data_IF_353993297845
#
_entry.id   IF_353993297845
#
_cell.length_a   1.000
_cell.length_b   1.000
_cell.length_c   1.000
_cell.angle_alpha   90.00
_cell.angle_beta   90.00
_cell.angle_gamma   90.00
#
_symmetry.space_group_name_H-M   'P 1'
#
loop_
_entity.id
_entity.type
_entity.pdbx_description
1 polymer ?
#
# COMPACT_ATOMS: atom_id res chain seq x y z
N UNK A 1 7.90 26.62 -27.34
CA UNK A 1 8.49 25.13 -27.01
C UNK A 1 7.59 24.89 -25.64
N UNK A 2 6.54 24.10 -25.74
CA UNK A 2 5.76 23.82 -24.54
C UNK A 2 6.48 23.24 -23.84
N UNK A 3 7.04 23.30 -22.40
CA UNK A 3 6.36 22.89 -20.80
C UNK A 3 7.40 21.13 -21.08
N UNK A 4 8.55 21.04 -21.98
CA UNK A 4 9.35 19.70 -21.52
C UNK A 4 10.37 19.94 -20.51
N UNK A 5 9.92 18.85 -19.38
CA UNK A 5 10.85 18.66 -18.09
C UNK A 5 12.54 18.53 -18.95
N UNK A 6 13.63 18.99 -18.51
CA UNK A 6 14.33 19.00 -18.70
C UNK A 6 15.34 18.83 -17.75
N UNK A 7 16.86 18.64 -17.37
CA UNK A 7 17.77 18.84 -16.29
C UNK A 7 18.72 19.83 -17.08
N UNK A 8 18.18 20.68 -15.54
CA UNK A 8 19.34 22.32 -15.60
C UNK A 8 20.74 21.71 -15.82
N UNK A 9 21.32 20.73 -14.95
CA UNK A 9 22.82 20.60 -14.78
C UNK A 9 23.45 19.72 -16.05
N UNK A 10 22.47 19.59 -17.20
CA UNK A 10 22.90 19.53 -18.73
C UNK A 10 22.89 20.29 -19.74
N UNK A 11 22.97 21.82 -18.96
CA UNK A 11 22.92 23.10 -19.46
C UNK A 11 24.07 24.28 -18.68
N UNK A 12 24.47 23.69 -17.71
CA UNK A 12 25.61 24.24 -16.65
C UNK A 12 26.79 24.77 -16.97
N UNK A 13 27.53 25.68 -17.52
CA UNK A 13 28.60 25.50 -17.85
C UNK A 13 29.68 25.60 -16.56
N UNK A 14 31.11 25.18 -16.38
CA UNK A 14 31.69 24.70 -15.36
C UNK A 14 31.85 26.40 -14.75
N UNK A 15 31.71 27.43 -14.80
CA UNK A 15 31.84 28.46 -14.53
C UNK A 15 30.51 29.38 -14.02
N UNK A 16 29.48 28.39 -14.04
CA UNK A 16 28.57 28.64 -13.41
C UNK A 16 28.24 27.63 -12.32
N UNK A 17 28.53 26.61 -12.16
CA UNK A 17 28.73 25.56 -11.38
C UNK A 17 29.71 25.84 -9.94
N UNK A 18 31.01 26.53 -10.52
CA UNK A 18 32.12 27.07 -9.45
C UNK A 18 31.59 28.36 -8.98
N UNK A 19 30.71 28.94 -9.54
CA UNK A 19 30.01 30.12 -8.69
C UNK A 19 28.60 29.81 -7.21
N UNK A 20 28.04 28.22 -7.28
CA UNK A 20 27.48 27.56 -6.61
C UNK A 20 27.94 26.94 -5.04
N UNK A 21 26.99 27.06 -3.99
CA UNK A 21 27.59 26.48 -2.78
C UNK A 21 28.16 25.15 -3.06
N UNK A 22 29.78 25.09 -2.51
CA UNK A 22 30.12 24.01 -1.98
C UNK A 22 29.90 22.81 -2.34
N UNK A 23 28.74 22.27 -1.89
CA UNK A 23 28.00 20.88 -1.66
C UNK A 23 27.01 20.71 -2.86
N UNK A 24 26.53 21.62 -3.70
CA UNK A 24 26.31 21.36 -5.25
C UNK A 24 27.13 21.95 -6.34
N UNK A 25 28.25 22.24 -6.15
CA UNK A 25 29.37 22.40 -7.16
C UNK A 25 29.72 20.89 -6.63
N UNK A 26 30.35 20.26 -6.06
CA UNK A 26 30.66 18.79 -5.66
C UNK A 26 29.75 17.72 -6.99
N UNK A 27 27.95 17.59 -6.16
CA UNK A 27 27.10 17.14 -6.94
C UNK A 27 27.10 17.16 -8.00
N UNK A 28 26.92 18.65 -9.03
CA UNK A 28 26.94 19.03 -9.83
C UNK A 28 28.06 19.01 -11.27
N UNK A 29 29.63 18.92 -10.74
CA UNK A 29 30.81 17.78 -11.28
C UNK A 29 30.60 16.81 -11.75
N UNK A 30 29.90 16.02 -10.72
CA UNK A 30 29.33 14.72 -11.09
C UNK A 30 28.25 14.33 -11.31
N UNK A 31 27.61 15.09 -11.95
CA UNK A 31 26.09 15.12 -12.50
C UNK A 31 25.94 13.63 -13.29
N UNK A 32 26.83 12.87 -13.86
CA UNK A 32 26.40 11.58 -14.47
C UNK A 32 26.64 10.67 -13.83
N UNK A 33 27.06 10.83 -12.41
CA UNK A 33 26.88 9.52 -11.25
C UNK A 33 25.89 10.19 -10.73
N UNK A 34 25.29 11.11 -10.72
CA UNK A 34 23.84 11.64 -9.83
C UNK A 34 22.97 11.15 -11.10
N UNK A 35 22.62 11.21 -12.03
CA UNK A 35 21.93 10.38 -13.09
C UNK A 35 21.89 9.11 -12.95
N UNK A 36 22.86 8.58 -12.70
CA UNK A 36 23.06 6.75 -12.77
C UNK A 36 22.50 6.63 -11.29
N UNK A 37 22.49 7.18 -10.61
CA UNK A 37 21.88 7.07 -8.73
C UNK A 37 19.72 6.97 -9.22
N UNK A 38 19.59 8.01 -9.83
CA UNK A 38 18.76 8.48 -10.50
C UNK A 38 17.78 7.39 -11.27
N UNK A 39 18.59 6.65 -11.87
CA UNK A 39 18.42 5.54 -12.82
C UNK A 39 18.22 4.69 -12.39
N UNK A 40 18.84 3.81 -10.97
CA UNK A 40 18.25 2.77 -9.92
C UNK A 40 17.28 2.83 -9.06
N UNK A 41 17.43 2.00 -8.95
CA UNK A 41 15.59 1.88 -7.86
C UNK A 41 16.20 2.00 -6.37
N UNK A 42 17.09 2.77 -5.63
CA UNK A 42 17.64 3.34 -4.42
C UNK A 42 16.51 4.13 -4.23
N UNK A 43 15.89 4.66 -2.88
CA UNK A 43 15.41 5.41 -2.35
C UNK A 43 16.82 6.37 -2.18
N UNK A 44 15.92 7.89 -2.11
CA UNK A 44 16.92 9.08 -1.85
C UNK A 44 17.63 8.95 -0.57
N UNK A 45 17.37 8.13 0.54
CA UNK A 45 18.15 7.57 1.72
C UNK A 45 19.32 7.08 1.39
N UNK A 46 19.11 5.44 0.32
CA UNK A 46 20.29 5.15 -0.25
C UNK A 46 21.14 5.43 -1.52
N UNK A 47 20.88 7.06 -2.06
CA UNK A 47 21.26 7.57 -2.54
C UNK A 47 22.18 8.41 -2.10
N UNK A 48 22.03 8.77 -0.87
CA UNK A 48 22.58 9.91 -0.06
C UNK A 48 23.92 8.79 0.17
N UNK A 49 23.33 7.44 1.03
CA UNK A 49 24.90 6.78 1.62
C UNK A 49 25.95 6.68 0.24
N UNK A 50 25.53 5.89 -0.78
CA UNK A 50 26.35 6.47 -2.07
C UNK A 50 27.09 7.21 -1.90
N UNK A 51 26.44 8.35 -2.24
CA UNK A 51 27.17 9.87 -2.55
C UNK A 51 28.25 10.14 -0.77
N UNK A 52 27.48 9.98 0.27
CA UNK A 52 28.63 9.98 0.84
C UNK A 52 29.80 8.94 0.90
N UNK A 53 29.59 7.77 0.70
CA UNK A 53 30.62 7.30 0.66
C UNK A 53 31.34 7.41 -0.96
N UNK A 54 31.65 7.91 -2.39
CA UNK A 54 31.90 8.21 -3.39
C UNK A 54 32.40 9.42 -2.93
N UNK A 55 31.70 10.78 -2.40
CA UNK A 55 31.72 12.18 -2.64
C UNK A 55 32.54 12.78 -1.38
N UNK A 56 32.22 11.76 -0.03
CA UNK A 56 32.89 12.42 1.20
C UNK A 56 31.40 13.52 1.46
N UNK A 57 30.72 13.36 1.25
CA UNK A 57 29.74 14.82 1.42
C UNK A 57 28.77 13.78 1.93
N UNK A 58 28.38 14.86 3.12
CA UNK A 58 26.94 15.09 3.66
C UNK A 58 25.89 15.69 3.36
N UNK A 59 24.94 15.17 3.07
CA UNK A 59 23.72 15.99 2.66
C UNK A 59 22.25 15.50 3.38
N UNK A 60 21.82 15.99 3.47
CA UNK A 60 20.03 15.60 4.68
C UNK A 60 19.31 15.67 2.89
N UNK A 61 18.19 14.33 3.35
CA UNK A 61 17.40 13.77 2.35
C UNK A 61 16.54 15.16 1.81
N UNK A 62 16.08 16.12 2.62
CA UNK A 62 15.91 17.51 2.05
C UNK A 62 16.10 18.12 1.08
N UNK A 63 17.79 18.65 1.34
CA UNK A 63 18.41 19.59 0.62
C UNK A 63 19.07 19.06 -0.59
N UNK A 64 19.06 17.53 -0.69
CA UNK A 64 19.34 16.80 -1.56
C UNK A 64 18.26 16.61 -2.60
N UNK A 65 16.63 16.32 -2.47
CA UNK A 65 15.23 16.33 -3.26
C UNK A 65 15.70 17.70 -3.57
N UNK A 66 15.39 18.63 -2.86
CA UNK A 66 15.76 20.15 -4.00
C UNK A 66 16.67 20.42 -4.62
N UNK A 67 17.88 19.66 -4.29
CA UNK A 67 18.47 19.85 -5.34
C UNK A 67 18.67 19.25 -6.86
N UNK A 68 18.01 17.94 -6.55
CA UNK A 68 17.25 17.02 -7.62
C UNK A 68 16.15 17.72 -9.00
N UNK A 69 15.24 18.38 -7.61
CA UNK A 69 14.15 19.08 -8.38
C UNK A 69 14.35 20.28 -9.03
N UNK A 70 15.12 20.92 -8.56
CA UNK A 70 15.84 22.09 -8.96
C UNK A 70 17.34 21.87 -10.62
N UNK A 71 17.88 20.89 -10.24
CA UNK A 71 18.91 20.89 -11.47
C UNK A 71 18.62 19.43 -12.28
N UNK A 72 18.03 18.53 -11.90
CA UNK A 72 17.72 17.49 -12.23
C UNK A 72 16.43 16.43 -12.28
N UNK A 73 15.42 17.82 -12.84
CA UNK A 73 14.30 17.75 -12.82
C UNK A 73 13.70 16.82 -13.34
N UNK A 74 13.91 16.48 -14.68
CA UNK A 74 13.46 15.10 -15.51
C UNK A 74 13.63 14.06 -15.00
N UNK A 75 15.38 14.04 -15.06
CA UNK A 75 15.57 11.95 -14.19
C UNK A 75 15.00 11.88 -12.72
N UNK A 76 14.57 13.16 -11.95
CA UNK A 76 14.16 12.74 -10.71
C UNK A 76 12.72 12.54 -10.84
N UNK A 77 11.80 13.09 -12.03
CA UNK A 77 10.18 13.24 -12.17
C UNK A 77 10.49 11.28 -12.79
N UNK A 78 11.37 11.13 -13.80
CA UNK A 78 11.46 9.49 -14.10
C UNK A 78 11.75 8.78 -12.94
N UNK A 79 12.31 9.21 -12.10
CA UNK A 79 12.99 7.83 -11.07
C UNK A 79 11.70 8.01 -10.31
N UNK A 80 10.89 8.67 -9.55
CA UNK A 80 10.16 8.82 -8.82
C UNK A 80 8.86 8.02 -9.53
N UNK A 81 8.38 8.25 -10.78
CA UNK A 81 7.44 7.23 -11.63
C UNK A 81 8.15 5.44 -11.61
N UNK A 82 9.12 5.45 -12.20
CA UNK A 82 9.56 4.06 -11.95
C UNK A 82 9.59 3.54 -10.52
N UNK A 83 10.06 4.12 -9.60
CA UNK A 83 9.57 3.41 -8.35
C UNK A 83 8.30 3.41 -7.94
N UNK A 84 7.10 4.49 -8.06
CA UNK A 84 5.88 3.84 -7.83
C UNK A 84 5.28 2.70 -9.07
N UNK A 85 5.62 2.69 -9.66
CA UNK A 85 5.66 1.46 -10.81
C UNK A 85 6.01 0.21 -10.23
N UNK A 86 7.33 0.17 -10.03
CA UNK A 86 8.11 -1.48 -9.24
C UNK A 86 6.74 -1.73 -8.33
N UNK A 87 6.65 -0.50 -7.31
CA UNK A 87 5.93 -1.02 -6.37
C UNK A 87 4.31 -1.41 -6.62
N UNK A 88 3.59 -0.99 -7.62
CA UNK A 88 2.63 -1.65 -8.28
C UNK A 88 2.73 -2.78 -9.35
N UNK A 89 3.44 -3.71 -9.60
CA UNK A 89 3.77 -4.50 -10.45
C UNK A 89 3.29 -6.01 -9.81
N UNK A 90 3.56 -5.76 -8.90
CA UNK A 90 2.92 -7.25 -8.27
C UNK A 90 1.16 -7.70 -8.07
N UNK A 91 0.99 -6.39 -7.84
CA UNK A 91 -1.12 -5.47 -8.04
C UNK A 91 -1.36 -5.74 -9.35
N UNK A 92 -0.54 -5.49 -10.60
CA UNK A 92 -0.59 -5.35 -11.89
C UNK A 92 -0.27 -6.99 -12.04
N UNK A 93 -0.15 -8.06 -11.61
CA UNK A 93 0.01 -9.42 -11.91
C UNK A 93 -1.32 -9.97 -11.63
N UNK A 94 -1.42 -9.84 -10.30
CA UNK A 94 -2.64 -10.18 -9.74
C UNK A 94 -3.97 -9.88 -9.88
N UNK A 95 -4.18 -8.14 -10.61
CA UNK A 95 -5.63 -8.08 -11.31
C UNK A 95 -5.59 -8.95 -12.35
N UNK A 96 -4.69 -8.66 -13.43
CA UNK A 96 -4.50 -9.26 -14.80
C UNK A 96 -4.91 -10.90 -15.04
N UNK A 97 -4.00 -11.30 -13.92
CA UNK A 97 -3.85 -12.97 -13.64
C UNK A 97 -5.43 -13.69 -13.04
N UNK A 98 -5.53 -13.12 -12.14
CA UNK A 98 -6.23 -13.50 -11.01
C UNK A 98 -7.95 -13.21 -10.87
N UNK A 99 -7.79 -11.24 -11.09
CA UNK A 99 -9.16 -10.60 -10.88
C UNK A 99 -9.38 -10.29 -11.91
N UNK A 100 -9.11 -11.06 -13.25
CA UNK A 100 -9.84 -10.90 -14.69
C UNK A 100 -9.79 -9.19 -15.21
N UNK A 101 -8.77 -8.10 -14.69
CA UNK A 101 -8.75 -6.97 -15.39
C UNK A 101 -8.42 -6.93 -17.03
N UNK A 102 -9.08 -6.56 -17.91
CA UNK A 102 -9.06 -6.82 -19.57
C UNK A 102 -8.25 -5.60 -20.07
N UNK A 103 -8.15 -4.30 -19.32
CA UNK A 103 -7.96 -3.44 -19.98
C UNK A 103 -7.02 -2.25 -19.00
N UNK A 104 -6.70 -1.63 -19.78
CA UNK A 104 -5.41 -0.14 -18.61
C UNK A 104 -6.59 0.39 -17.87
N UNK A 105 -7.43 1.25 -18.27
CA UNK A 105 -8.37 1.61 -17.63
C UNK A 105 -8.76 1.41 -16.28
N UNK A 106 -9.14 -0.13 -16.41
CA UNK A 106 -9.42 -0.72 -15.06
C UNK A 106 -8.85 -0.61 -13.89
N UNK A 107 -7.64 -0.79 -14.51
CA UNK A 107 -6.07 -1.09 -13.80
C UNK A 107 -5.91 0.12 -13.11
N UNK A 108 -5.84 1.08 -13.63
CA UNK A 108 -5.22 2.72 -13.43
C UNK A 108 -6.17 3.23 -12.33
N UNK A 109 -7.05 2.98 -12.56
CA UNK A 109 -8.48 3.25 -11.74
C UNK A 109 -8.35 2.75 -10.72
N UNK A 110 -8.41 1.38 -10.30
CA UNK A 110 -8.24 0.41 -9.34
C UNK A 110 -6.78 0.53 -8.05
N UNK A 111 -5.63 1.21 -8.68
CA UNK A 111 -4.58 1.58 -9.01
C UNK A 111 -4.95 2.71 -8.16
N UNK A 112 -5.39 3.50 -8.61
CA UNK A 112 -5.52 5.19 -7.93
C UNK A 112 -6.20 4.83 -6.67
N UNK A 113 -7.62 4.69 -6.85
CA UNK A 113 -8.44 4.30 -5.64
C UNK A 113 -7.60 3.39 -4.39
N UNK A 114 -7.11 2.55 -4.80
CA UNK A 114 -6.41 1.98 -3.41
C UNK A 114 -4.67 3.10 -3.36
N UNK A 115 -3.95 3.94 -3.75
CA UNK A 115 -3.57 4.80 -3.28
C UNK A 115 -1.78 4.33 -3.43
N UNK A 116 -2.00 3.29 -4.36
CA UNK A 116 -0.76 2.53 -4.60
C UNK A 116 0.16 3.62 -5.99
N UNK A 117 -0.56 4.36 -6.85
CA UNK A 117 0.05 5.10 -7.84
C UNK A 117 0.45 6.62 -7.18
N UNK A 118 0.53 6.73 -5.81
CA UNK A 118 1.22 8.11 -5.18
C UNK A 118 2.53 8.01 -5.52
N UNK A 119 3.14 9.08 -5.68
CA UNK A 119 4.76 9.47 -5.97
C UNK A 119 4.87 9.88 -4.22
N UNK A 120 3.79 10.71 -3.36
CA UNK A 120 4.40 11.06 -2.13
C UNK A 120 2.77 10.47 -1.02
N UNK A 121 2.87 10.22 0.18
CA UNK A 121 2.36 9.32 0.73
C UNK A 121 1.18 9.79 1.44
N UNK A 122 1.59 11.16 1.56
CA UNK A 122 0.43 12.05 2.44
C UNK A 122 0.15 13.27 1.27
N UNK A 123 0.19 13.44 -0.16
CA UNK A 123 -0.11 14.43 -1.22
C UNK A 123 -1.31 13.83 -2.31
N UNK A 124 -2.77 13.85 -2.04
CA UNK A 124 -3.41 13.20 -2.72
C UNK A 124 -3.17 13.80 -4.25
N UNK A 125 -2.47 14.97 -4.40
CA UNK A 125 -2.20 15.65 -5.98
C UNK A 125 -1.05 15.12 -6.29
N UNK A 126 -0.70 13.92 -5.56
CA UNK A 126 1.05 14.12 -6.15
C UNK A 126 0.47 11.89 -7.13
N UNK A 127 0.14 12.02 -7.52
CA UNK A 127 0.09 10.71 -8.11
C UNK A 127 0.59 10.93 -9.65
N UNK A 128 1.10 9.69 -10.17
CA UNK A 128 1.01 9.25 -11.65
C UNK A 128 0.10 9.38 -12.62
N UNK A 129 0.27 10.45 -13.76
CA UNK A 129 -0.49 10.41 -14.68
C UNK A 129 -1.16 9.11 -15.61
N UNK A 130 -1.94 9.10 -15.74
CA UNK A 130 -2.27 7.95 -17.42
C UNK A 130 -1.18 7.99 -17.93
N UNK A 131 -0.99 8.66 -18.26
CA UNK A 131 0.13 8.65 -19.43
C UNK A 131 1.18 8.54 -19.30
N UNK A 132 1.64 8.73 -17.96
CA UNK A 132 3.00 8.49 -17.32
C UNK A 132 2.94 7.05 -16.98
N UNK A 133 1.57 6.40 -16.74
CA UNK A 133 1.31 4.91 -15.98
C UNK A 133 1.22 4.28 -17.59
N UNK A 134 0.60 4.23 -18.64
CA UNK A 134 0.30 3.29 -20.11
C UNK A 134 1.62 3.34 -20.39
N UNK A 135 2.70 4.37 -20.44
CA UNK A 135 3.68 4.18 -21.19
C UNK A 135 4.82 3.11 -20.01
N UNK A 136 4.48 2.72 -18.72
CA UNK A 136 5.03 1.94 -17.75
C UNK A 136 4.68 0.46 -18.23
N UNK A 137 3.39 0.59 -18.32
CA UNK A 137 2.10 -0.76 -18.51
C UNK A 137 2.84 -1.56 -19.69
N UNK A 138 3.00 -0.41 -21.01
CA UNK A 138 3.36 -0.76 -22.23
C UNK A 138 4.89 -1.96 -22.13
N UNK A 139 5.48 -0.89 -21.50
CA UNK A 139 7.09 -1.67 -21.22
C UNK A 139 6.97 -3.49 -20.82
N UNK A 140 6.13 -3.07 -19.55
CA UNK A 140 5.73 -4.43 -18.78
C UNK A 140 5.27 -5.31 -19.45
N UNK A 141 3.83 -4.99 -19.94
CA UNK A 141 2.90 -6.14 -20.08
C UNK A 141 3.64 -6.87 -21.35
N UNK A 142 4.66 -6.22 -22.29
CA UNK A 142 5.44 -6.89 -23.33
C UNK A 142 6.29 -8.01 -23.02
N UNK A 143 7.09 -7.24 -21.85
CA UNK A 143 8.26 -8.37 -21.03
C UNK A 143 6.98 -9.81 -20.37
N UNK A 144 6.05 -9.46 -20.00
CA UNK A 144 5.57 -10.38 -18.77
C UNK A 144 4.53 -10.96 -19.90
N UNK A 145 4.52 -10.96 -21.39
CA UNK A 145 3.54 -11.60 -22.47
C UNK A 145 1.70 -11.35 -21.49
N UNK A 146 1.29 -10.17 -21.12
CA UNK A 146 -0.19 -10.16 -20.50
C UNK A 146 -1.14 -9.76 -21.34
N UNK A 147 -2.11 -10.54 -20.89
CA UNK A 147 -2.99 -10.28 -22.29
C UNK A 147 -4.33 -9.12 -21.68
N UNK A 148 -3.82 -7.82 -21.54
CA UNK A 148 -4.49 -6.80 -21.59
C UNK A 148 -4.59 -6.01 -22.20
N UNK A 149 -6.12 -5.19 -22.45
CA UNK A 149 -5.72 -3.96 -24.09
C UNK A 149 -5.48 -2.93 -23.01
N UNK A 150 -4.39 -1.96 -24.27
CA UNK A 150 -3.99 -0.76 -23.73
C UNK A 150 -4.94 0.01 -24.43
N UNK A 151 -5.69 1.61 -23.34
CA UNK A 151 -5.91 2.26 -24.31
C UNK A 151 -5.70 3.64 -24.32
N UNK A 152 -4.78 4.50 -25.06
CA UNK A 152 -3.69 5.20 -25.06
C UNK A 152 -4.93 6.65 -24.95
N UNK A 153 -6.21 7.24 -25.33
CA UNK A 153 -6.63 8.33 -25.71
C UNK A 153 -7.90 8.53 -23.98
N UNK A 154 -7.70 8.95 -23.19
CA UNK A 154 -8.65 9.44 -22.39
C UNK A 154 -8.35 10.57 -21.80
N UNK A 155 -8.67 11.89 -21.72
CA UNK A 155 -9.30 13.15 -20.79
C UNK A 155 -9.08 12.32 -19.33
N UNK A 156 -7.77 12.73 -18.78
CA UNK A 156 -7.75 12.46 -17.10
C UNK A 156 -8.61 12.61 -16.38
N UNK A 157 -9.35 13.85 -16.42
CA UNK A 157 -10.64 14.82 -16.16
C UNK A 157 -11.51 13.33 -15.51
N UNK A 158 -12.10 12.78 -17.04
CA UNK A 158 -13.02 12.33 -16.81
C UNK A 158 -12.91 10.55 -16.19
N UNK A 159 -11.79 10.05 -15.57
CA UNK A 159 -11.14 9.21 -15.02
C UNK A 159 -11.36 9.77 -13.72
N UNK A 160 -10.97 11.05 -13.18
CA UNK A 160 -11.18 11.51 -12.12
C UNK A 160 -12.76 11.42 -11.73
N UNK A 161 -13.47 12.31 -12.36
CA UNK A 161 -15.10 12.40 -12.31
C UNK A 161 -15.56 10.98 -12.58
N UNK A 162 -15.14 10.02 -12.69
CA UNK A 162 -15.92 8.40 -13.23
C UNK A 162 -15.55 7.82 -11.80
N UNK A 163 -14.61 8.33 -11.02
CA UNK A 163 -13.24 7.85 -9.48
C UNK A 163 -14.52 8.14 -9.03
N UNK A 164 -15.00 9.27 -8.77
CA UNK A 164 -15.87 10.37 -7.85
C UNK A 164 -17.02 9.78 -8.07
N UNK A 165 -18.00 9.82 -8.77
CA UNK A 165 -19.75 8.79 -9.40
C UNK A 165 -19.41 7.68 -9.30
N UNK A 166 -18.51 6.84 -8.93
CA UNK A 166 -18.74 5.35 -8.98
C UNK A 166 -18.04 4.40 -7.79
N UNK A 167 -17.55 5.96 -6.89
CA UNK A 167 -17.74 5.53 -5.75
C UNK A 167 -19.37 5.13 -4.98
N UNK A 168 -19.62 3.85 -4.41
CA UNK A 168 -21.07 4.13 -3.65
C UNK A 168 -21.22 5.17 -3.15
N UNK A 169 -21.86 5.90 -2.91
CA UNK A 169 -22.27 6.78 -2.27
C UNK A 169 -23.26 6.08 -1.04
N UNK A 170 -22.26 4.99 -0.14
CA UNK A 170 -22.63 4.56 1.15
C UNK A 170 -23.53 5.32 1.61
N UNK A 171 -24.10 6.13 1.56
CA UNK A 171 -25.27 6.68 2.71
C UNK A 171 -25.61 5.73 3.98
N UNK A 172 -24.12 5.86 4.66
CA UNK A 172 -24.54 6.19 5.86
C UNK A 172 -23.23 6.26 6.66
N UNK A 173 -23.68 7.91 7.49
CA UNK A 173 -23.20 8.97 8.11
C UNK A 173 -22.54 8.16 9.73
N UNK A 174 -20.85 8.24 9.18
CA UNK A 174 -20.27 8.44 10.31
C UNK A 174 -19.43 8.99 9.67
N UNK A 175 -18.63 9.51 10.30
CA UNK A 175 -17.46 10.94 9.50
C UNK A 175 -16.46 9.69 9.14
N UNK A 176 -16.08 9.58 8.27
CA UNK A 176 -14.52 8.84 8.03
C UNK A 176 -13.70 9.93 8.13
N UNK A 177 -12.92 9.85 9.48
CA UNK A 177 -11.96 10.53 10.32
C UNK A 177 -10.86 10.11 9.16
N UNK A 178 -10.10 11.15 8.47
CA UNK A 178 -8.82 10.94 7.71
C UNK A 178 -7.52 10.39 9.04
N UNK A 179 -6.88 9.12 8.45
CA UNK A 179 -5.96 8.88 9.00
C UNK A 179 -4.83 8.84 8.97
N UNK A 180 -4.36 9.64 10.23
CA UNK A 180 -3.01 10.09 10.22
C UNK A 180 -2.50 8.97 10.91
N UNK A 181 -1.57 8.52 9.85
CA UNK A 181 -0.51 7.51 10.23
C UNK A 181 0.53 7.88 11.22
N UNK A 182 0.70 9.08 11.70
CA UNK A 182 1.60 9.30 12.50
C UNK A 182 0.86 9.00 14.09
N UNK A 183 -0.15 8.95 14.43
CA UNK A 183 -1.02 8.99 15.18
C UNK A 183 -0.39 7.66 15.88
N UNK A 184 -0.90 7.61 17.33
CA UNK A 184 -0.59 6.44 18.06
C UNK A 184 -1.59 6.12 18.62
N UNK A 185 -2.23 4.80 18.91
CA UNK A 185 -3.47 4.23 19.01
C UNK A 185 -3.00 2.94 20.34
N UNK A 186 -3.27 3.09 21.46
CA UNK A 186 -3.52 2.00 22.21
C UNK A 186 -3.68 0.57 21.84
N UNK A 187 -3.20 -0.41 21.92
CA UNK A 187 -3.74 -1.75 21.76
C UNK A 187 -3.54 -2.67 22.94
N UNK A 188 -4.73 -3.02 23.15
CA UNK A 188 -5.07 -3.77 24.20
C UNK A 188 -4.38 -5.53 24.01
N UNK A 189 -3.18 -5.58 24.98
CA UNK A 189 -2.73 -7.39 24.65
C UNK A 189 -3.58 -7.76 25.75
N UNK A 190 -3.19 -9.22 25.59
CA UNK A 190 -3.89 -10.79 26.37
C UNK A 190 -3.72 -10.42 27.38
N UNK A 191 -2.70 -9.87 28.24
CA UNK A 191 -2.11 -9.71 29.59
C UNK A 191 -3.37 -8.53 30.76
N UNK A 192 -3.96 -7.99 29.41
CA UNK A 192 -5.08 -6.71 29.94
C UNK A 192 -4.33 -5.15 30.07
N UNK A 193 -2.95 -5.22 29.13
CA UNK A 193 -2.25 -4.08 29.18
C UNK A 193 -2.70 -3.24 27.91
N UNK A 194 -1.90 -2.15 28.30
CA UNK A 194 -2.25 -1.28 27.01
C UNK A 194 -0.75 -0.96 25.92
N UNK A 195 -0.34 -1.18 24.79
CA UNK A 195 0.89 -0.84 24.60
C UNK A 195 0.67 0.35 23.32
N UNK A 196 0.85 1.49 23.09
CA UNK A 196 0.73 2.10 22.35
C UNK A 196 1.41 2.55 21.11
N UNK A 197 0.95 2.07 19.82
CA UNK A 197 1.78 1.53 18.54
C UNK A 197 0.87 2.62 17.73
N UNK A 198 2.28 3.23 16.36
CA UNK A 198 1.56 3.84 15.38
C UNK A 198 1.00 3.45 14.42
N UNK A 199 -0.53 4.13 13.69
CA UNK A 199 -1.32 3.32 12.72
C UNK A 199 -1.06 2.90 11.64
N UNK A 200 0.26 3.74 10.88
CA UNK A 200 1.33 3.02 10.22
C UNK A 200 1.31 1.56 10.52
N UNK A 201 2.49 1.25 11.47
CA UNK A 201 2.69 -0.30 11.76
C UNK A 201 1.58 -1.32 11.78
N UNK A 202 0.46 -0.68 12.12
CA UNK A 202 -0.94 -1.42 12.06
C UNK A 202 -1.44 -1.79 10.90
N UNK A 203 -1.39 -0.99 10.37
CA UNK A 203 -1.74 -1.38 8.80
C UNK A 203 -0.84 -2.29 7.88
N UNK A 204 -0.08 -3.07 8.21
CA UNK A 204 1.05 -3.99 7.56
C UNK A 204 1.63 -5.06 8.72
N UNK A 205 0.93 -4.78 10.15
CA UNK A 205 1.85 -5.73 11.26
C UNK A 205 0.55 -5.85 12.31
N UNK A 206 1.18 -7.17 13.00
CA UNK A 206 0.57 -7.12 14.30
C UNK A 206 1.54 -7.32 15.43
N UNK A 207 1.32 -7.51 16.94
CA UNK A 207 2.06 -7.43 17.58
C UNK A 207 2.27 -8.87 18.35
N UNK A 208 3.24 -9.28 18.16
CA UNK A 208 3.72 -10.45 19.01
C UNK A 208 4.68 -10.41 20.33
N UNK A 209 4.06 -11.58 21.06
CA UNK A 209 4.67 -11.43 22.54
C UNK A 209 5.70 -11.53 22.51
N UNK A 210 7.08 -11.11 23.10
CA UNK A 210 8.33 -10.15 23.17
C UNK A 210 9.01 -11.38 23.68
N UNK A 211 10.08 -11.88 22.97
CA UNK A 211 10.80 -13.08 22.80
C UNK A 211 10.47 -14.37 22.33
N UNK A 212 8.89 -14.17 22.01
CA UNK A 212 8.54 -15.31 21.60
C UNK A 212 9.23 -16.08 20.46
N UNK A 213 9.52 -17.46 20.12
CA UNK A 213 10.17 -18.00 18.72
C UNK A 213 9.23 -18.93 18.15
N UNK A 214 7.79 -18.35 18.20
CA UNK A 214 7.28 -19.28 17.21
C UNK A 214 6.93 -18.46 16.22
N UNK A 215 6.43 -18.77 15.28
CA UNK A 215 5.67 -18.35 14.17
C UNK A 215 4.41 -17.64 13.65
N UNK A 216 3.60 -18.02 15.13
CA UNK A 216 2.16 -17.23 15.21
C UNK A 216 1.96 -17.17 16.88
N UNK A 217 2.72 -16.01 17.47
CA UNK A 217 2.22 -16.15 18.78
C UNK A 217 1.78 -14.18 18.62
N UNK A 218 0.93 -14.07 18.37
CA UNK A 218 0.54 -12.63 19.21
C UNK A 218 0.14 -12.61 20.31
N UNK A 219 -0.01 -11.36 20.41
CA UNK A 219 0.03 -10.62 22.14
C UNK A 219 -1.15 -9.55 21.79
N UNK A 220 -2.27 -9.47 21.03
CA UNK A 220 -3.28 -9.10 21.10
C UNK A 220 -5.03 -9.44 21.29
N UNK A 221 -4.92 -9.16 22.16
CA UNK A 221 -6.26 -9.37 22.69
C UNK A 221 -7.60 -8.95 22.01
N UNK A 222 -7.44 -8.44 20.97
CA UNK A 222 -8.96 -7.81 20.16
C UNK A 222 -8.53 -8.27 18.31
N UNK A 223 -9.12 -9.70 18.94
CA UNK A 223 -9.45 -10.59 17.69
C UNK A 223 -10.38 -11.66 17.51
N UNK A 224 -10.69 -11.90 16.16
CA UNK A 224 -11.81 -12.81 15.57
C UNK A 224 -11.23 -13.49 14.60
N UNK A 225 -12.07 -14.95 14.47
CA UNK A 225 -11.97 -15.89 13.22
C UNK A 225 -13.12 -16.08 12.68
N UNK A 226 -13.60 -15.44 11.49
CA UNK A 226 -14.54 -15.91 10.99
C UNK A 226 -13.77 -17.30 10.09
N UNK A 227 -14.88 -18.22 10.73
CA UNK A 227 -14.67 -19.69 10.24
C UNK A 227 -15.38 -20.02 8.28
N UNK A 228 -14.43 -20.75 7.95
CA UNK A 228 -14.92 -21.47 6.25
C UNK A 228 -16.70 -21.95 6.69
N UNK A 229 -16.42 -22.70 7.63
CA UNK A 229 -18.01 -23.25 8.25
C UNK A 229 -17.60 -23.47 9.42
N UNK A 230 -19.28 -23.56 9.54
CA UNK A 230 -19.47 -23.85 11.57
C UNK A 230 -20.95 -24.70 11.83
N UNK A 231 -20.94 -25.73 12.42
CA UNK A 231 -22.02 -26.83 12.08
C UNK A 231 -22.87 -26.68 11.30
N UNK A 232 -22.21 -26.62 10.37
CA UNK A 232 -22.44 -27.11 8.79
C UNK A 232 -23.25 -25.80 8.24
N UNK A 233 -23.06 -24.79 8.69
CA UNK A 233 -23.10 -23.74 7.95
C UNK A 233 -22.14 -23.41 7.39
N UNK A 234 -22.01 -23.05 5.90
CA UNK A 234 -20.95 -22.26 5.09
C UNK A 234 -21.09 -20.22 5.52
N UNK A 235 -20.25 -19.72 5.99
CA UNK A 235 -20.24 -18.62 5.65
C UNK A 235 -19.69 -17.59 5.35
N UNK A 236 -20.35 -16.23 4.28
CA UNK A 236 -20.20 -15.52 3.36
C UNK A 236 -18.83 -14.72 4.00
N UNK A 237 -18.01 -14.80 3.72
CA UNK A 237 -17.38 -13.43 4.13
C UNK A 237 -17.55 -12.06 3.42
N UNK A 238 -18.03 -11.66 2.50
CA UNK A 238 -18.80 -10.47 2.38
C UNK A 238 -19.81 -9.73 3.11
N UNK A 239 -20.81 -11.08 3.33
CA UNK A 239 -21.57 -10.72 3.95
C UNK A 239 -21.61 -10.36 5.32
N UNK A 240 -21.11 -11.36 6.02
CA UNK A 240 -20.41 -10.78 7.31
C UNK A 240 -19.28 -9.53 7.26
N UNK A 241 -18.61 -8.76 6.24
CA UNK A 241 -17.95 -7.97 6.36
C UNK A 241 -18.55 -6.48 6.39
N UNK A 242 -19.74 -6.94 5.35
CA UNK A 242 -20.84 -5.73 5.80
C UNK A 242 -21.55 -5.62 6.77
N UNK A 243 -21.66 -6.84 7.78
CA UNK A 243 -21.68 -6.53 8.92
C UNK A 243 -21.21 -6.04 9.91
N UNK A 244 -19.99 -5.99 10.10
CA UNK A 244 -18.76 -5.56 10.72
C UNK A 244 -19.08 -4.08 10.48
N UNK A 245 -18.72 -3.68 9.28
CA UNK A 245 -19.01 -2.37 8.75
C UNK A 245 -19.84 -1.35 9.53
N UNK A 246 -21.33 -2.09 8.55
CA UNK A 246 -22.54 -1.28 8.98
C UNK A 246 -22.74 -1.60 10.64
N UNK A 247 -22.74 -2.20 11.91
CA UNK A 247 -23.36 -2.36 12.52
C UNK A 247 -22.19 -2.17 13.41
N UNK A 248 -20.72 -1.53 13.15
CA UNK A 248 -19.81 -0.90 14.28
C UNK A 248 -19.44 -2.37 15.51
N UNK A 249 -19.79 -3.78 15.05
CA UNK A 249 -19.54 -5.21 16.06
C UNK A 249 -18.30 -5.34 16.55
N UNK A 250 -17.22 -4.81 15.72
CA UNK A 250 -15.66 -5.45 15.68
C UNK A 250 -15.05 -4.29 16.19
N UNK A 251 -14.36 -4.15 17.58
CA UNK A 251 -13.31 -3.24 17.72
C UNK A 251 -12.81 -2.05 16.70
N UNK A 252 -12.48 -1.27 16.39
CA UNK A 252 -11.46 -0.63 15.97
C UNK A 252 -9.80 -1.22 15.93
N UNK A 253 -9.10 -1.35 15.40
CA UNK A 253 -7.95 -2.05 15.07
C UNK A 253 -7.95 -3.66 15.63
N UNK A 254 -9.17 -4.34 15.35
CA UNK A 254 -9.14 -5.51 15.70
C UNK A 254 -8.59 -6.27 14.26
N UNK A 255 -7.82 -7.65 15.09
CA UNK A 255 -7.51 -8.63 13.65
C UNK A 255 -8.92 -9.68 13.01
N UNK A 256 -8.75 -9.49 12.04
CA UNK A 256 -10.05 -10.21 11.65
C UNK A 256 -9.26 -11.31 10.70
N UNK A 257 -9.03 -12.67 11.37
CA UNK A 257 -9.05 -13.74 10.13
C UNK A 257 -10.08 -14.41 9.55
N UNK A 258 -9.83 -14.52 8.32
CA UNK A 258 -11.13 -14.83 7.53
C UNK A 258 -9.98 -16.06 6.90
N UNK A 259 -10.82 -17.06 7.45
CA UNK A 259 -10.45 -18.90 7.29
C UNK A 259 -11.32 -18.80 5.50
N UNK A 260 -10.75 -19.01 4.46
CA UNK A 260 -10.98 -19.48 3.06
C UNK A 260 -10.62 -20.89 2.55
N UNK A 261 -10.47 -21.62 4.00
CA UNK A 261 -9.75 -23.04 3.39
C UNK A 261 -10.66 -24.02 2.73
N UNK A 262 -12.01 -23.71 2.65
CA UNK A 262 -12.59 -24.24 1.38
C UNK A 262 -12.57 -23.92 0.03
N UNK A 263 -12.27 -22.96 -0.08
CA UNK A 263 -12.32 -21.88 -1.58
C UNK A 263 -10.89 -22.20 -1.98
N UNK A 264 -9.88 -21.87 -1.63
CA UNK A 264 -8.28 -21.48 -1.85
C UNK A 264 -7.25 -22.29 -1.10
N UNK A 265 -7.49 -22.89 0.20
CA UNK A 265 -6.99 -23.24 1.12
C UNK A 265 -6.26 -22.65 2.20
N UNK A 266 -5.95 -21.34 2.41
CA UNK A 266 -5.36 -19.87 2.72
C UNK A 266 -6.49 -19.55 4.02
N UNK A 267 -5.74 -18.82 5.22
CA UNK A 267 -6.62 -17.62 6.12
C UNK A 267 -5.73 -16.35 5.75
N UNK A 268 -6.69 -15.61 5.54
CA UNK A 268 -6.19 -14.19 5.53
C UNK A 268 -6.55 -13.47 6.77
N UNK A 269 -5.31 -12.70 6.95
CA UNK A 269 -5.34 -12.03 8.50
C UNK A 269 -5.53 -10.22 8.06
N UNK A 270 -6.41 -9.66 8.76
CA UNK A 270 -7.04 -8.27 8.41
C UNK A 270 -6.49 -7.26 9.33
N UNK A 271 -6.64 -6.52 9.35
CA UNK A 271 -6.61 -5.76 10.12
C UNK A 271 -7.84 -4.09 10.10
N UNK A 272 -8.87 -4.28 10.74
CA UNK A 272 -9.79 -3.36 10.48
C UNK A 272 -9.39 -2.09 11.11
N UNK A 273 -9.35 -1.17 10.42
CA UNK A 273 -9.16 0.44 10.64
C UNK A 273 -9.98 1.05 9.68
N UNK A 274 -10.86 1.70 10.65
CA UNK A 274 -11.41 2.94 10.42
C UNK A 274 -12.50 2.51 9.46
N UNK A 275 -13.53 1.33 9.80
CA UNK A 275 -14.54 0.21 8.47
C UNK A 275 -13.55 -0.03 7.41
N UNK A 276 -12.30 -0.13 7.35
CA UNK A 276 -11.69 -0.43 6.08
C UNK A 276 -10.60 -1.81 7.07
N UNK A 277 -10.59 -3.15 5.88
CA UNK A 277 -9.66 -4.04 6.01
C UNK A 277 -8.64 -4.20 5.82
N UNK A 278 -7.46 -3.94 6.11
CA UNK A 278 -5.88 -3.87 5.42
C UNK A 278 -5.20 -5.48 5.67
N UNK A 279 -4.96 -5.48 4.70
CA UNK A 279 -4.64 -7.42 4.71
C UNK A 279 -2.82 -7.18 5.31
N UNK A 280 -2.58 -7.99 6.36
CA UNK A 280 -1.63 -8.42 6.79
C UNK A 280 -0.50 -9.31 6.39
N UNK A 281 -1.33 -10.56 6.26
CA UNK A 281 -0.69 -11.97 5.51
C UNK A 281 -1.72 -12.83 5.26
N UNK A 282 -1.25 -13.50 4.58
CA UNK A 282 -1.92 -14.90 4.27
C UNK A 282 -1.20 -16.39 4.54
N UNK A 283 -1.80 -16.58 4.92
CA UNK A 283 -0.96 -18.47 5.82
C UNK A 283 -1.55 -19.23 4.94
N UNK A 284 -0.96 -20.35 4.67
CA UNK A 284 -1.41 -22.07 4.39
C UNK A 284 -2.64 -22.30 5.81
N UNK A 285 -3.36 -22.54 5.13
CA UNK A 285 -4.39 -23.06 6.75
C UNK A 285 -4.46 -24.34 6.98
N UNK A 286 -3.02 -25.12 5.99
CA UNK A 286 -2.66 -26.07 7.32
C UNK A 286 -1.65 -25.83 8.93
N UNK A 287 -1.00 -24.22 8.10
CA UNK A 287 0.00 -24.15 9.20
C UNK A 287 -1.33 -23.41 10.50
N UNK A 288 -2.41 -23.47 10.52
CA UNK A 288 -3.42 -23.43 11.40
C UNK A 288 -3.32 -24.15 12.62
N UNK A 289 -2.50 -25.68 12.59
CA UNK A 289 -2.14 -26.06 13.74
C UNK A 289 -1.06 -25.32 14.71
N UNK A 290 -0.13 -24.56 14.27
CA UNK A 290 1.45 -23.64 14.81
C UNK A 290 0.12 -22.31 16.31
N UNK A 291 -0.82 -22.24 15.85
CA UNK A 291 -2.15 -21.57 16.34
C UNK A 291 -3.15 -21.61 16.87
N UNK A 292 -2.96 -23.14 17.07
CA UNK A 292 -4.57 -23.39 16.98
C UNK A 292 -5.56 -23.31 17.85
N UNK A 293 -4.58 -22.77 19.24
CA UNK A 293 -5.01 -21.74 20.83
C UNK A 293 -6.27 -20.77 20.50
N UNK A 294 -5.56 -19.78 19.50
CA UNK A 294 -5.73 -18.87 19.06
C UNK A 294 -6.53 -19.28 18.24
N UNK A 295 -6.57 -19.89 16.97
CA UNK A 295 -7.76 -19.93 16.27
C UNK A 295 -9.40 -20.38 16.93
N UNK A 296 -9.34 -21.33 17.78
CA UNK A 296 -10.84 -21.51 18.68
C UNK A 296 -11.42 -20.72 19.29
N UNK A 297 -10.18 -20.11 19.97
CA UNK A 297 -10.75 -18.49 20.65
C UNK A 297 -11.10 -17.21 19.91
N UNK A 298 -10.67 -17.46 18.84
CA UNK A 298 -10.98 -16.48 17.61
C UNK A 298 -12.56 -16.62 17.30
N UNK A 299 -12.74 -17.64 16.94
CA UNK A 299 -13.65 -18.47 16.40
C UNK A 299 -15.20 -18.24 17.72
N UNK A 300 -14.83 -18.48 18.90
CA UNK A 300 -15.62 -18.25 19.88
C UNK A 300 -15.51 -16.61 19.91
N UNK A 301 -15.08 -16.00 19.93
CA UNK A 301 -15.47 -14.37 19.41
C UNK A 301 -16.18 -13.87 18.90
N UNK A 302 -15.85 -14.73 17.73
CA UNK A 302 -16.74 -14.54 16.32
C UNK A 302 -18.09 -14.99 16.69
N UNK A 303 -18.13 -15.57 17.21
CA UNK A 303 -19.81 -16.46 17.34
C UNK A 303 -20.39 -15.82 18.07
N UNK A 304 -19.76 -14.90 19.48
CA UNK A 304 -20.71 -14.19 20.70
C UNK A 304 -20.69 -13.32 20.17
N UNK A 305 -20.05 -12.55 19.09
CA UNK A 305 -20.49 -11.19 18.49
C UNK A 305 -21.31 -11.03 17.54
N UNK A 306 -21.62 -12.06 16.71
CA UNK A 306 -22.35 -12.81 15.81
C UNK A 306 -23.65 -13.87 16.00
N UNK A 307 -23.75 -14.00 16.49
CA UNK A 307 -24.67 -15.16 17.10
C UNK A 307 -26.18 -14.71 16.99
N UNK A 308 -26.67 -13.69 17.27
CA UNK A 308 -28.08 -12.95 17.01
C UNK A 308 -28.10 -12.83 15.13
N UNK A 309 -26.93 -12.69 14.75
CA UNK A 309 -27.10 -12.19 13.32
C UNK A 309 -26.54 -13.37 12.59
N UNK A 310 -26.63 -14.77 12.78
CA UNK A 310 -26.10 -15.81 12.19
C UNK A 310 -27.10 -16.18 11.08
N UNK A 311 -28.60 -16.17 11.79
CA UNK A 311 -30.03 -16.43 11.65
C UNK A 311 -29.87 -15.95 9.81
N UNK A 312 -29.48 -14.16 9.72
CA UNK A 312 -29.73 -13.64 8.74
C UNK A 312 -28.57 -13.49 7.58
N UNK A 313 -27.21 -14.17 8.21
CA UNK A 313 -26.17 -14.39 7.09
C UNK A 313 -26.41 -16.11 5.94
N UNK A 314 -27.11 -16.82 7.06
CA UNK A 314 -27.13 -18.13 6.47
C UNK A 314 -28.43 -18.40 5.23
N UNK A 315 -29.06 -17.22 4.84
CA UNK A 315 -30.00 -17.43 3.64
C UNK A 315 -28.95 -17.03 1.58
N UNK A 316 -28.60 -17.81 1.05
CA UNK A 316 -27.95 -17.95 0.06
C UNK A 316 -27.32 -17.00 -0.21
#
# INVERSE_FOLDING_TARGET
MENELYDLADFLDDIEIKSLKDRYTILLENRDKIKFFLDTNFSLKQQINEIKKEFELEISVFSYRNFLIKYFQKSYEEHTINKVFLNCKVSILDLVLNKKYNDSIELYKYLLSSGVLKKVKNDDNSVITYKQFIQKLKEYITVKHLPIKIVEEIEEDKIKEEIKENTPIETNTKERKEINYDMRVDIELLDGTLDPYNLGFLTYSYIFKKHSKKKYDFDEKNYIVIPSSYQNLTFDFEKIKNFIFEKDLVKNYSLVFHDNKLNDGFIYIYRLINSKFHLLEKIASRESSDFEEYYKNGIRNYLNIFNDILDSCIKN
#
